data_IF_658872618528
#
_entry.id   IF_658872618528
#
_cell.length_a   1.000
_cell.length_b   1.000
_cell.length_c   1.000
_cell.angle_alpha   90.00
_cell.angle_beta   90.00
_cell.angle_gamma   90.00
#
_symmetry.space_group_name_H-M   'P 1'
#
loop_
_entity.id
_entity.type
_entity.pdbx_description
1 polymer ?
#
# COMPACT_ATOMS: atom_id res chain seq x y z
N UNK A 1 -9.74 -50.99 -27.54
CA UNK A 1 -9.48 -50.31 -25.77
C UNK A 1 -8.03 -49.55 -25.54
N UNK A 2 -7.02 -49.93 -26.29
CA UNK A 2 -5.81 -49.14 -25.93
C UNK A 2 -5.25 -48.04 -26.46
N UNK A 3 -5.76 -47.55 -27.78
CA UNK A 3 -6.05 -46.39 -28.33
C UNK A 3 -6.98 -45.56 -27.82
N UNK A 4 -7.77 -45.82 -27.08
CA UNK A 4 -9.09 -44.89 -26.25
C UNK A 4 -8.10 -44.41 -24.55
N UNK A 5 -7.48 -45.08 -24.02
CA UNK A 5 -6.78 -45.02 -22.90
C UNK A 5 -5.53 -43.79 -23.00
N UNK A 6 -4.87 -43.98 -24.42
CA UNK A 6 -3.69 -43.02 -25.14
C UNK A 6 -3.99 -41.46 -25.09
N UNK A 7 -5.15 -41.48 -26.21
CA UNK A 7 -6.05 -40.02 -26.02
C UNK A 7 -6.31 -39.28 -24.96
N UNK A 8 -6.82 -40.54 -23.81
CA UNK A 8 -7.64 -39.42 -23.14
C UNK A 8 -6.33 -39.26 -21.79
N UNK A 9 -5.27 -39.96 -21.66
CA UNK A 9 -4.00 -39.78 -20.85
C UNK A 9 -3.26 -38.43 -21.52
N UNK A 10 -3.55 -38.32 -23.43
CA UNK A 10 -2.82 -37.51 -23.66
C UNK A 10 -3.51 -35.90 -23.61
N UNK A 11 -4.89 -36.01 -23.58
CA UNK A 11 -5.54 -34.90 -23.46
C UNK A 11 -5.69 -34.28 -21.89
N UNK A 12 -5.65 -35.33 -20.82
CA UNK A 12 -5.60 -34.96 -19.08
C UNK A 12 -3.81 -34.05 -19.48
N UNK A 13 -2.90 -34.72 -19.96
CA UNK A 13 -1.38 -34.40 -20.18
C UNK A 13 -1.28 -32.89 -20.33
N UNK A 14 -2.02 -32.44 -21.37
CA UNK A 14 -1.99 -31.26 -21.91
C UNK A 14 -3.54 -30.42 -21.08
N UNK A 15 -4.21 -30.85 -19.97
CA UNK A 15 -5.03 -30.44 -19.35
C UNK A 15 -4.12 -29.88 -17.84
N UNK A 16 -3.16 -30.48 -17.96
CA UNK A 16 -2.18 -30.43 -16.81
C UNK A 16 -1.03 -29.33 -16.72
N UNK A 17 -0.59 -29.47 -18.00
CA UNK A 17 0.38 -28.50 -18.75
C UNK A 17 -0.31 -26.94 -19.10
N UNK A 18 -1.51 -27.17 -19.13
CA UNK A 18 -2.24 -25.37 -19.33
C UNK A 18 -2.43 -24.61 -17.76
N UNK A 19 -2.17 -25.14 -17.12
CA UNK A 19 -2.18 -24.50 -15.88
C UNK A 19 -0.95 -24.14 -14.99
N UNK A 20 -0.36 -23.91 -15.56
CA UNK A 20 0.36 -22.70 -14.90
C UNK A 20 -0.16 -21.51 -15.57
N UNK A 21 -1.09 -21.04 -15.07
CA UNK A 21 -1.14 -19.79 -14.31
C UNK A 21 -0.05 -19.12 -14.27
N UNK A 22 0.96 -17.99 -15.30
CA UNK A 22 1.43 -17.20 -14.67
C UNK A 22 0.95 -16.38 -13.96
N UNK A 23 0.52 -16.52 -11.82
CA UNK A 23 0.44 -15.55 -11.76
C UNK A 23 1.07 -14.20 -12.00
N UNK A 24 0.74 -13.48 -12.41
CA UNK A 24 1.72 -11.77 -12.90
C UNK A 24 2.68 -12.05 -11.54
N UNK A 25 4.20 -12.09 -11.46
CA UNK A 25 4.81 -11.85 -10.67
C UNK A 25 4.89 -10.40 -10.47
N UNK A 26 4.34 -9.81 -9.40
CA UNK A 26 4.00 -8.72 -8.90
C UNK A 26 5.49 -8.28 -8.41
N UNK A 27 6.69 -7.93 -9.58
CA UNK A 27 7.89 -7.56 -9.36
C UNK A 27 7.85 -6.36 -8.28
N UNK A 28 8.65 -6.38 -7.74
CA UNK A 28 9.24 -5.17 -6.69
C UNK A 28 9.19 -3.84 -8.30
N UNK A 29 8.64 -3.12 -7.38
CA UNK A 29 9.25 -1.35 -8.51
C UNK A 29 10.97 -1.21 -8.70
N UNK A 30 10.96 -0.67 -9.57
CA UNK A 30 12.86 -0.11 -9.78
C UNK A 30 12.32 0.87 -9.04
N UNK A 31 13.39 1.29 -8.18
CA UNK A 31 13.87 2.42 -7.45
C UNK A 31 13.33 4.14 -7.95
N UNK A 32 13.67 3.83 -9.14
CA UNK A 32 12.44 5.22 -9.39
C UNK A 32 11.41 5.03 -9.42
N UNK A 33 10.19 4.53 -10.19
CA UNK A 33 9.08 3.87 -9.93
C UNK A 33 8.96 4.13 -8.09
N UNK A 34 9.25 3.07 -7.19
CA UNK A 34 9.59 3.05 -6.17
C UNK A 34 9.23 5.00 -5.43
N UNK A 35 10.35 5.33 -5.66
CA UNK A 35 9.87 6.66 -5.31
C UNK A 35 9.56 7.83 -5.81
N UNK A 36 8.75 7.56 -6.73
CA UNK A 36 7.98 8.50 -7.33
C UNK A 36 6.99 7.90 -6.84
N UNK A 37 6.51 6.57 -6.68
CA UNK A 37 5.34 6.11 -5.70
C UNK A 37 4.94 6.57 -4.58
N UNK A 38 6.76 6.48 -3.50
CA UNK A 38 6.12 7.37 -2.14
C UNK A 38 6.10 8.59 -2.15
N UNK A 39 6.65 9.23 -3.38
CA UNK A 39 6.73 10.27 -3.46
C UNK A 39 5.56 11.32 -3.84
N UNK A 40 4.83 10.71 -4.68
CA UNK A 40 3.67 11.64 -5.00
C UNK A 40 2.26 10.88 -4.99
N UNK A 41 2.42 9.66 -4.27
CA UNK A 41 1.12 8.98 -3.55
C UNK A 41 0.95 7.98 -4.59
N UNK A 42 -0.23 7.55 -5.19
CA UNK A 42 -1.06 6.15 -5.45
C UNK A 42 -1.34 5.28 -5.16
N UNK A 43 -2.16 4.25 -5.39
CA UNK A 43 -2.89 3.20 -5.07
C UNK A 43 -2.36 1.90 -4.61
N UNK A 44 -0.75 2.13 -5.19
CA UNK A 44 -0.37 0.76 -4.61
C UNK A 44 0.13 0.36 -3.32
N UNK A 45 0.20 -0.31 -2.42
CA UNK A 45 0.59 -0.77 -1.66
C UNK A 45 2.36 -0.71 -1.38
N UNK A 46 2.95 -0.10 -0.68
CA UNK A 46 4.44 -0.07 -0.88
C UNK A 46 5.02 -1.25 0.71
N UNK A 47 5.88 -1.97 0.30
CA UNK A 47 6.76 -2.15 1.72
C UNK A 47 8.24 -1.69 1.67
N UNK A 48 8.25 -1.19 2.89
CA UNK A 48 9.71 -0.75 3.12
C UNK A 48 9.93 -1.87 4.12
N UNK A 49 11.32 -2.59 3.99
CA UNK A 49 12.21 -3.02 4.35
C UNK A 49 12.92 -2.30 5.39
N UNK A 50 12.75 -2.38 6.76
CA UNK A 50 13.22 -1.82 7.64
C UNK A 50 15.04 -2.03 8.09
N UNK A 51 15.93 -1.41 8.30
CA UNK A 51 17.35 -1.41 8.09
C UNK A 51 17.61 -2.71 6.83
N UNK A 52 16.82 -3.11 5.98
CA UNK A 52 17.10 -4.42 5.48
C UNK A 52 16.74 -5.23 5.60
N UNK A 53 16.80 -6.94 5.28
CA UNK A 53 16.45 -8.10 5.90
C UNK A 53 17.77 -8.21 6.93
N UNK A 54 17.21 -7.72 8.06
CA UNK A 54 17.81 -8.19 9.43
C UNK A 54 17.66 -9.09 10.29
N UNK A 55 17.22 -10.17 9.64
CA UNK A 55 16.94 -11.67 10.27
C UNK A 55 18.35 -12.44 9.76
N UNK A 56 18.12 -11.91 8.07
CA UNK A 56 19.44 -12.75 7.72
C UNK A 56 20.48 -11.82 7.89
N UNK A 57 20.74 -10.84 8.41
CA UNK A 57 22.30 -10.49 8.70
C UNK A 57 22.05 -9.11 9.54
N UNK A 58 23.14 -8.46 10.05
CA UNK A 58 23.09 -7.39 10.76
C UNK A 58 22.75 -6.45 10.57
N UNK A 59 21.78 -5.78 11.14
CA UNK A 59 20.80 -4.12 10.98
C UNK A 59 21.73 -3.17 9.99
N UNK A 60 21.37 -2.90 9.00
CA UNK A 60 22.15 -1.73 8.35
C UNK A 60 23.46 -2.03 7.57
N UNK A 61 23.39 -3.63 7.28
CA UNK A 61 25.23 -3.61 6.77
C UNK A 61 24.50 -3.50 5.36
N UNK A 62 25.39 -3.68 4.26
CA UNK A 62 25.36 -3.68 3.32
C UNK A 62 24.58 -5.45 2.73
N UNK A 63 24.84 -6.23 3.17
CA UNK A 63 24.23 -7.74 3.25
C UNK A 63 23.00 -7.21 3.88
N UNK A 64 22.60 -7.01 4.41
CA UNK A 64 20.73 -6.57 4.79
C UNK A 64 20.23 -5.90 3.76
N UNK A 65 20.99 -5.11 3.40
CA UNK A 65 20.05 -3.96 2.08
C UNK A 65 20.29 -4.99 0.78
N UNK A 66 21.47 -5.62 0.50
CA UNK A 66 21.65 -6.50 -0.70
C UNK A 66 20.38 -7.79 -0.50
N UNK A 67 20.04 -8.72 0.70
CA UNK A 67 18.88 -9.32 0.65
C UNK A 67 17.33 -8.79 0.83
N UNK A 68 17.38 -7.04 0.83
CA UNK A 68 16.17 -6.53 0.81
C UNK A 68 15.75 -6.10 -0.77
N UNK A 69 16.87 -6.60 -1.69
CA UNK A 69 16.62 -5.54 -3.07
C UNK A 69 15.47 -6.26 -3.66
N UNK A 70 14.23 -7.17 -3.21
CA UNK A 70 13.49 -7.83 -4.00
C UNK A 70 11.60 -7.10 -3.30
N UNK A 71 12.14 -5.94 -2.55
CA UNK A 71 11.10 -5.10 -1.87
C UNK A 71 10.75 -3.51 -2.56
N UNK A 72 10.07 -2.64 -2.21
CA UNK A 72 9.90 -1.64 -3.47
C UNK A 72 11.03 -0.83 -2.51
N UNK A 73 10.96 -0.79 -1.10
CA UNK A 73 11.85 0.46 -0.80
C UNK A 73 12.98 -0.45 0.79
N UNK A 74 14.00 0.08 0.73
CA UNK A 74 14.53 -0.16 2.06
C UNK A 74 15.19 1.07 2.75
N UNK A 75 14.39 0.98 4.20
CA UNK A 75 15.10 2.18 4.75
C UNK A 75 16.28 1.57 5.34
N UNK A 76 17.10 2.80 5.97
CA UNK A 76 18.22 3.07 6.24
C UNK A 76 18.68 4.25 7.46
N UNK A 77 19.12 4.01 8.69
CA UNK A 77 19.69 5.07 9.54
C UNK A 77 20.93 5.29 9.20
N UNK A 78 20.83 7.18 9.10
CA UNK A 78 22.73 6.98 8.10
C UNK A 78 23.17 8.33 9.44
N UNK A 79 23.99 7.94 9.91
CA UNK A 79 24.67 8.78 10.74
C UNK A 79 25.86 9.59 10.27
N UNK A 80 27.02 10.36 10.95
CA UNK A 80 28.07 10.99 10.35
C UNK A 80 29.37 10.88 11.23
N UNK A 81 30.43 10.32 10.71
CA UNK A 81 31.67 9.65 11.04
C UNK A 81 32.10 10.97 11.62
N UNK A 82 33.73 10.93 12.58
CA UNK A 82 34.13 12.37 12.77
C UNK A 82 34.59 12.84 11.33
N UNK A 83 35.05 12.41 10.43
CA UNK A 83 35.53 13.16 9.49
C UNK A 83 34.45 13.48 8.58
N UNK A 84 33.37 13.17 8.71
CA UNK A 84 31.86 13.68 7.74
C UNK A 84 31.23 12.72 6.69
N UNK A 85 31.65 11.68 7.22
CA UNK A 85 31.47 10.30 5.85
C UNK A 85 29.91 9.87 6.56
N UNK A 86 29.32 9.88 5.70
CA UNK A 86 27.71 9.18 5.79
C UNK A 86 28.15 7.82 5.93
N UNK A 87 27.26 7.06 7.27
CA UNK A 87 27.74 5.63 7.42
C UNK A 87 25.93 5.43 7.96
N UNK A 88 26.16 3.38 7.78
CA UNK A 88 24.93 3.36 8.51
C UNK A 88 24.71 2.86 9.60
N UNK A 89 24.32 3.36 10.60
CA UNK A 89 24.23 2.97 12.32
C UNK A 89 23.01 3.69 12.66
N UNK A 90 22.04 3.02 13.43
CA UNK A 90 20.67 3.29 13.88
C UNK A 90 20.92 4.09 15.08
N UNK A 91 21.45 3.33 16.32
CA UNK A 91 22.35 4.02 17.59
C UNK A 91 22.87 5.53 17.28
N UNK A 92 22.98 6.27 18.24
CA UNK A 92 24.17 7.26 17.98
C UNK A 92 25.49 6.95 18.65
N UNK A 93 25.19 5.36 18.85
CA UNK A 93 26.51 4.60 19.61
C UNK A 93 26.51 3.46 18.93
N UNK A 94 27.75 3.02 18.85
CA UNK A 94 28.39 1.98 18.48
C UNK A 94 28.31 0.59 19.41
N UNK A 95 27.72 0.80 20.64
CA UNK A 95 27.66 -0.30 21.91
C UNK A 95 26.85 -1.29 21.77
N UNK A 96 25.88 -1.24 20.95
CA UNK A 96 24.80 -2.20 20.89
C UNK A 96 25.04 -3.26 19.05
N UNK A 97 25.91 -2.58 19.01
CA UNK A 97 25.83 -3.35 17.34
C UNK A 97 27.33 -3.62 17.11
N UNK A 98 28.36 -2.75 17.90
CA UNK A 98 29.67 -3.39 17.75
C UNK A 98 30.44 -4.32 18.29
N UNK A 99 31.51 -5.16 17.90
CA UNK A 99 32.34 -5.71 18.53
C UNK A 99 34.19 -5.60 17.69
N UNK A 100 35.07 -5.54 18.68
CA UNK A 100 36.06 -6.01 17.74
C UNK A 100 36.26 -7.25 17.40
N UNK A 101 38.11 -7.31 16.81
CA UNK A 101 38.33 -8.79 16.11
C UNK A 101 38.31 -9.67 17.13
N UNK A 102 38.59 -9.74 18.37
CA UNK A 102 38.41 -10.30 19.55
C UNK A 102 36.87 -10.79 20.32
N UNK A 103 35.80 -10.16 19.52
CA UNK A 103 35.12 -10.30 20.07
C UNK A 103 34.25 -9.12 21.42
N UNK A 104 35.10 -8.43 21.92
CA UNK A 104 35.01 -7.82 22.96
C UNK A 104 34.11 -6.38 22.45
N UNK A 105 33.06 -5.75 23.06
CA UNK A 105 32.33 -4.57 23.09
C UNK A 105 33.31 -3.82 22.73
N UNK A 106 32.73 -2.70 21.74
CA UNK A 106 33.43 -1.28 21.96
C UNK A 106 32.16 -0.64 22.08
N UNK A 107 32.57 0.68 23.01
CA UNK A 107 32.12 1.87 22.84
C UNK A 107 32.11 3.02 22.56
N UNK A 108 31.18 3.94 22.42
CA UNK A 108 31.76 5.47 22.03
C UNK A 108 30.49 6.23 20.65
N UNK A 109 30.45 7.06 20.70
CA UNK A 109 29.29 7.88 20.05
C UNK A 109 30.03 7.46 18.67
N UNK A 110 29.54 7.06 17.61
CA UNK A 110 29.60 7.04 15.87
C UNK A 110 30.62 8.65 15.43
N UNK A 111 29.78 9.56 15.85
CA UNK A 111 30.49 10.86 15.48
C UNK A 111 32.08 10.75 16.13
N UNK A 112 32.45 9.77 17.17
CA UNK A 112 33.71 9.93 17.53
C UNK A 112 34.75 9.21 17.38
N UNK A 113 34.49 8.29 15.99
CA UNK A 113 35.13 7.79 15.09
C UNK A 113 35.29 8.37 13.75
N UNK A 114 36.31 7.97 13.45
CA UNK A 114 36.65 8.22 11.58
C UNK A 114 35.87 6.86 10.89
N UNK A 115 35.42 7.12 9.63
CA UNK A 115 35.07 6.06 8.63
C UNK A 115 36.31 5.10 8.49
N UNK A 116 37.71 5.11 8.67
CA UNK A 116 38.28 3.82 9.22
C UNK A 116 38.48 3.23 10.42
N UNK A 117 38.05 3.91 11.64
CA UNK A 117 37.83 3.40 12.74
C UNK A 117 36.79 2.14 12.69
N UNK A 118 35.60 3.16 12.18
CA UNK A 118 34.19 2.45 11.99
C UNK A 118 34.62 0.96 11.38
N UNK A 119 34.88 1.19 9.96
CA UNK A 119 35.39 0.31 9.25
C UNK A 119 36.30 -1.51 9.31
N UNK A 120 36.70 -1.11 10.81
CA UNK A 120 37.50 -2.19 11.26
C UNK A 120 36.83 -2.66 12.31
N UNK A 121 35.67 -2.12 12.87
CA UNK A 121 34.27 -2.77 13.70
C UNK A 121 33.80 -3.98 13.15
N UNK A 122 33.35 -4.76 13.71
CA UNK A 122 32.81 -6.40 13.24
C UNK A 122 30.91 -5.86 13.97
N UNK A 123 30.00 -5.94 12.70
CA UNK A 123 28.63 -6.11 13.25
C UNK A 123 28.21 -7.14 13.88
N UNK A 124 27.14 -6.69 15.09
CA UNK A 124 26.54 -8.41 15.83
C UNK A 124 25.10 -9.03 15.32
N UNK A 125 25.09 -9.95 15.21
CA UNK A 125 23.97 -10.57 13.79
C UNK A 125 22.57 -9.66 14.62
N UNK A 126 21.64 -10.05 13.73
CA UNK A 126 20.35 -9.39 13.73
C UNK A 126 20.78 -8.13 14.13
N UNK A 127 19.69 -7.57 14.77
CA UNK A 127 19.27 -6.25 15.40
C UNK A 127 20.55 -5.93 16.67
N UNK A 128 21.56 -6.72 17.29
CA UNK A 128 22.33 -6.67 18.08
C UNK A 128 22.32 -6.84 19.44
N UNK A 129 23.45 -6.27 19.87
CA UNK A 129 22.99 -6.65 21.80
C UNK A 129 24.41 -7.54 22.53
N UNK A 130 24.06 -7.85 23.70
CA UNK A 130 24.87 -8.44 23.98
C UNK A 130 25.02 -9.76 23.90
N UNK A 131 24.24 -10.47 23.64
CA UNK A 131 23.80 -12.14 23.44
C UNK A 131 23.77 -12.26 22.43
N UNK A 132 24.53 -11.61 21.21
CA UNK A 132 24.16 -11.38 19.50
C UNK A 132 25.72 -12.21 19.26
N UNK A 133 25.97 -12.64 17.90
CA UNK A 133 27.66 -12.91 18.26
C UNK A 133 27.96 -12.15 17.05
N UNK A 134 29.18 -12.23 16.87
CA UNK A 134 29.83 -11.28 15.93
C UNK A 134 29.93 -12.20 14.51
N UNK A 135 29.44 -11.00 13.57
CA UNK A 135 29.97 -11.58 12.27
C UNK A 135 30.75 -11.20 11.66
N UNK A 136 30.97 -11.42 10.33
CA UNK A 136 32.20 -10.65 9.47
C UNK A 136 31.36 -9.11 8.87
N UNK A 137 30.14 -9.40 8.60
CA UNK A 137 29.69 -7.64 8.25
C UNK A 137 30.32 -6.78 8.85
N UNK A 138 30.50 -5.69 8.02
CA UNK A 138 30.99 -3.99 8.48
C UNK A 138 30.49 -2.64 8.76
N UNK A 139 30.20 -2.02 9.16
CA UNK A 139 29.80 -0.34 9.31
C UNK A 139 29.75 -0.06 8.11
N UNK A 140 28.75 -0.42 6.60
CA UNK A 140 28.98 0.62 5.36
C UNK A 140 28.99 1.80 5.43
N UNK A 141 29.89 2.62 4.58
CA UNK A 141 29.35 3.90 4.24
C UNK A 141 28.08 3.97 3.22
N UNK A 142 27.47 4.99 3.10
CA UNK A 142 25.90 5.66 2.66
C UNK A 142 26.10 4.85 1.41
N UNK A 143 27.19 5.56 0.61
CA UNK A 143 27.68 5.03 -0.82
C UNK A 143 27.54 3.76 -1.14
N UNK A 144 28.56 2.89 -0.45
CA UNK A 144 28.01 1.18 -0.65
C UNK A 144 26.36 0.83 -0.78
N UNK A 145 26.05 1.44 -0.45
CA UNK A 145 23.92 0.97 -0.30
C UNK A 145 23.86 1.49 -1.70
N UNK A 146 24.23 2.37 -2.05
CA UNK A 146 23.33 2.55 -3.93
C UNK A 146 24.53 1.90 -4.24
N UNK A 147 25.68 1.40 -4.57
CA UNK A 147 26.60 0.65 -4.94
C UNK A 147 25.86 -0.83 -5.13
N UNK A 148 25.14 -1.52 -3.89
CA UNK A 148 24.63 -2.63 -3.83
C UNK A 148 23.16 -2.69 -3.99
N UNK A 149 22.35 -1.61 -4.07
CA UNK A 149 21.11 -1.39 -4.59
C UNK A 149 21.03 -1.32 -6.16
N UNK A 150 21.88 -0.89 -6.53
CA UNK A 150 22.25 -0.96 -8.11
C UNK A 150 21.00 -0.69 -8.69
N UNK A 151 19.73 0.44 -8.20
CA UNK A 151 18.76 0.83 -8.67
C UNK A 151 17.63 -0.19 -8.93
N UNK A 152 17.98 -1.40 -8.38
CA UNK A 152 16.68 -2.20 -7.93
C UNK A 152 15.60 -1.61 -6.76
N UNK A 153 16.05 -0.78 -6.01
CA UNK A 153 14.85 -0.61 -5.24
C UNK A 153 15.28 0.63 -4.50
N UNK A 154 14.34 1.64 -3.67
CA UNK A 154 14.78 2.98 -3.72
C UNK A 154 15.11 2.97 -1.94
N UNK A 155 15.67 3.65 -1.73
CA UNK A 155 16.68 4.00 -0.62
C UNK A 155 15.75 4.89 0.65
N UNK A 156 15.36 4.85 1.28
CA UNK A 156 14.68 5.81 2.20
C UNK A 156 15.69 5.73 3.52
N UNK A 157 16.27 6.99 3.03
CA UNK A 157 17.75 7.49 3.92
C UNK A 157 16.95 8.28 5.60
N UNK A 158 17.16 7.46 6.71
CA UNK A 158 16.62 8.00 8.46
C UNK A 158 17.90 9.10 8.42
N UNK A 159 17.53 10.30 8.80
CA UNK A 159 18.43 11.05 9.22
C UNK A 159 17.94 11.90 9.79
N UNK A 160 19.06 12.54 10.66
CA UNK A 160 18.59 13.71 11.70
C UNK A 160 18.76 14.67 11.54
N UNK A 161 18.01 16.36 12.35
CA UNK A 161 17.70 17.18 11.26
C UNK A 161 18.64 18.17 11.30
N UNK A 162 20.17 17.79 12.10
CA UNK A 162 21.36 18.14 11.96
C UNK A 162 22.17 18.00 11.01
N UNK A 163 22.20 16.46 10.28
CA UNK A 163 22.91 16.07 9.92
C UNK A 163 22.30 15.56 8.34
N UNK A 164 21.12 16.23 7.94
CA UNK A 164 20.07 16.12 6.88
C UNK A 164 20.98 16.87 5.85
N UNK A 165 21.73 18.29 6.00
CA UNK A 165 22.40 18.76 4.97
C UNK A 165 23.48 18.44 4.10
N UNK A 166 24.13 17.87 5.28
CA UNK A 166 25.43 16.98 4.65
C UNK A 166 25.29 16.18 4.05
N UNK A 167 24.25 15.30 4.81
CA UNK A 167 23.94 13.88 3.98
C UNK A 167 23.42 14.26 2.51
N UNK A 168 22.46 15.08 2.70
CA UNK A 168 21.46 15.41 1.11
C UNK A 168 22.38 15.89 0.06
N UNK A 169 23.70 17.03 0.56
CA UNK A 169 24.50 17.03 -0.26
C UNK A 169 25.50 16.15 -0.35
N UNK A 170 25.86 14.98 0.06
CA UNK A 170 26.53 13.81 -0.34
C UNK A 170 25.95 12.91 -1.38
N UNK A 171 24.66 12.87 -1.40
CA UNK A 171 23.72 12.22 -1.91
C UNK A 171 23.69 12.93 -3.20
N UNK A 172 23.22 14.08 -2.96
CA UNK A 172 23.51 14.93 -4.47
C UNK A 172 24.41 14.51 -5.57
N UNK A 173 26.34 15.16 -4.45
CA UNK A 173 26.63 14.52 -5.30
C UNK A 173 27.14 13.48 -5.74
N UNK A 174 26.69 12.14 -5.05
CA UNK A 174 26.40 10.46 -5.70
C UNK A 174 25.57 10.47 -6.90
N UNK A 175 24.65 11.81 -7.41
CA UNK A 175 23.58 11.64 -8.53
C UNK A 175 22.76 10.46 -8.34
N UNK A 176 22.44 10.56 -6.73
CA UNK A 176 21.59 9.35 -6.63
C UNK A 176 20.10 9.96 -5.61
N UNK A 177 19.89 11.28 -6.05
CA UNK A 177 18.72 12.13 -5.46
C UNK A 177 17.33 10.98 -6.11
N UNK A 178 17.00 10.81 -7.40
CA UNK A 178 16.34 10.17 -8.11
C UNK A 178 16.07 8.45 -7.16
N UNK A 179 16.89 7.92 -6.33
CA UNK A 179 16.71 6.69 -6.24
C UNK A 179 16.32 6.33 -4.38
N UNK A 180 16.40 8.06 -4.25
CA UNK A 180 16.29 8.21 -2.44
C UNK A 180 15.25 9.02 -1.72
N UNK A 181 14.41 8.58 -0.91
CA UNK A 181 13.61 9.61 0.00
C UNK A 181 13.89 9.91 1.22
N UNK A 182 14.24 11.05 1.68
CA UNK A 182 14.77 11.13 2.62
C UNK A 182 13.30 11.28 3.99
N UNK A 183 13.89 10.90 5.40
CA UNK A 183 13.00 10.82 6.21
C UNK A 183 13.97 11.38 7.10
N UNK A 184 13.61 12.83 7.31
CA UNK A 184 14.49 13.78 8.64
C UNK A 184 13.48 13.67 9.86
N UNK A 185 14.41 13.40 10.81
CA UNK A 185 13.32 13.11 11.87
C UNK A 185 13.22 14.74 12.91
N UNK A 186 11.79 15.28 12.49
CA UNK A 186 11.93 16.47 12.68
C UNK A 186 10.27 16.83 12.24
N UNK A 187 9.34 17.41 12.47
CA UNK A 187 8.35 18.15 12.84
C UNK A 187 7.70 18.12 11.35
N UNK A 188 6.79 18.04 10.52
CA UNK A 188 6.44 18.49 9.25
C UNK A 188 6.62 20.36 9.12
N UNK A 189 6.23 21.53 10.14
CA UNK A 189 6.98 22.69 10.10
C UNK A 189 8.43 22.41 9.87
N UNK A 190 9.03 22.08 10.29
CA UNK A 190 10.61 21.86 10.19
C UNK A 190 11.02 21.21 9.14
N UNK A 191 10.61 20.50 8.56
CA UNK A 191 10.56 19.23 7.46
C UNK A 191 10.67 20.21 5.93
N UNK A 192 9.69 20.80 5.89
CA UNK A 192 9.52 22.19 4.77
C UNK A 192 10.47 23.17 4.67
N UNK A 193 10.73 23.54 6.22
CA UNK A 193 12.06 24.86 6.49
C UNK A 193 13.11 24.11 5.91
N UNK A 194 13.43 22.96 5.85
CA UNK A 194 14.49 22.58 5.21
C UNK A 194 15.02 21.87 4.25
N UNK A 195 13.46 21.83 3.11
CA UNK A 195 13.60 21.14 2.63
C UNK A 195 12.97 22.27 0.90
N UNK A 196 12.43 23.22 1.42
CA UNK A 196 11.53 24.35 0.43
C UNK A 196 12.54 25.08 -1.10
N UNK A 197 13.63 24.60 -0.61
CA UNK A 197 14.59 25.58 -1.45
C UNK A 197 16.04 24.41 -2.41
N UNK A 198 15.39 23.06 -1.93
CA UNK A 198 16.34 21.62 -2.43
C UNK A 198 15.66 21.31 -3.66
N UNK A 199 16.11 21.20 -4.67
CA UNK A 199 16.11 21.04 -6.33
C UNK A 199 16.01 19.24 -5.97
N UNK A 200 15.34 18.66 -6.30
CA UNK A 200 14.96 17.33 -6.78
C UNK A 200 14.70 16.33 -5.66
N UNK A 201 14.75 16.96 -4.03
CA UNK A 201 14.38 16.55 -3.33
C UNK A 201 13.06 15.65 -3.13
N UNK A 202 12.90 14.49 -2.32
CA UNK A 202 11.66 13.45 -2.30
C UNK A 202 12.16 13.32 -0.61
N UNK A 203 11.07 13.90 0.42
CA UNK A 203 10.77 13.64 1.67
C UNK A 203 9.90 13.22 1.82
N UNK A 204 9.68 12.92 3.34
CA UNK A 204 8.16 12.06 3.78
C UNK A 204 7.96 13.45 4.91
N UNK A 205 7.10 13.76 4.90
CA UNK A 205 6.44 14.40 5.95
C UNK A 205 5.72 13.72 7.34
N UNK A 206 6.09 14.32 8.43
CA UNK A 206 6.18 13.40 9.75
C UNK A 206 4.91 13.84 10.45
N UNK A 207 4.58 13.16 11.18
CA UNK A 207 3.20 13.96 12.45
C UNK A 207 3.27 12.61 13.39
N UNK A 208 3.45 12.44 14.28
CA UNK A 208 3.48 11.53 15.64
C UNK A 208 3.10 12.51 16.90
N UNK A 209 1.53 11.56 16.58
CA UNK A 209 0.55 12.39 17.87
C UNK A 209 -0.73 11.79 17.96
N UNK A 210 -1.56 12.36 18.80
CA UNK A 210 -3.29 11.99 18.70
C UNK A 210 -4.31 13.16 18.52
N UNK A 211 -3.38 14.41 18.30
CA UNK A 211 -4.36 15.43 18.46
C UNK A 211 -5.22 15.62 16.27
N UNK A 212 -6.01 15.44 16.42
CA UNK A 212 -6.37 15.61 14.87
C UNK A 212 -6.43 17.00 14.54
N UNK A 213 -6.62 17.67 14.98
CA UNK A 213 -6.05 19.59 14.60
C UNK A 213 -4.78 19.66 14.34
N UNK A 214 -3.67 18.98 14.94
CA UNK A 214 -2.44 19.42 14.57
C UNK A 214 -1.84 18.31 13.89
N UNK A 215 -2.69 17.28 13.53
CA UNK A 215 -2.29 16.07 12.55
C UNK A 215 -2.99 16.56 10.97
N UNK A 216 -4.19 17.66 11.00
CA UNK A 216 -4.32 17.99 9.74
C UNK A 216 -3.78 19.33 9.32
N UNK A 217 -3.44 20.13 9.97
CA UNK A 217 -2.26 21.36 10.06
C UNK A 217 -1.03 20.58 9.49
N UNK A 218 -0.61 19.44 10.19
CA UNK A 218 0.76 19.11 9.73
C UNK A 218 0.93 18.22 8.37
N UNK A 219 -0.37 17.56 7.57
CA UNK A 219 -0.79 17.32 6.56
C UNK A 219 -1.38 18.46 5.56
N UNK A 220 -1.49 19.20 5.80
CA UNK A 220 -1.83 20.75 5.27
C UNK A 220 -0.55 21.58 5.17
N UNK A 221 0.13 21.44 5.73
CA UNK A 221 1.44 22.05 5.56
C UNK A 221 2.52 21.39 4.35
N UNK A 222 2.68 20.06 4.53
CA UNK A 222 3.37 18.99 3.91
C UNK A 222 2.57 19.01 2.08
N UNK A 223 1.06 19.00 1.78
CA UNK A 223 0.74 18.44 0.92
C UNK A 223 0.76 20.05 -0.02
N UNK A 224 0.59 21.17 1.50
CA UNK A 224 0.73 22.26 0.22
C UNK A 224 1.90 23.07 -0.38
N UNK A 225 3.35 22.50 0.01
CA UNK A 225 4.71 22.32 -0.13
C UNK A 225 5.14 21.24 -0.97
N UNK A 226 4.17 20.20 -1.59
CA UNK A 226 4.07 19.37 -2.56
C UNK A 226 5.17 18.11 -2.04
N UNK A 227 5.11 17.86 -0.68
CA UNK A 227 5.04 16.85 0.41
C UNK A 227 4.05 15.88 0.02
N UNK A 228 3.33 14.63 -0.61
CA UNK A 228 2.45 13.80 -0.83
C UNK A 228 2.52 12.77 0.19
N UNK A 229 3.80 12.32 0.63
CA UNK A 229 3.64 11.42 1.53
C UNK A 229 4.00 11.87 3.23
N UNK A 230 3.25 11.47 3.90
CA UNK A 230 3.29 11.89 5.23
C UNK A 230 3.43 10.55 6.32
N UNK A 231 4.28 10.16 7.03
CA UNK A 231 4.66 9.54 8.24
C UNK A 231 3.68 9.65 9.24
N UNK A 232 2.46 8.82 9.63
CA UNK A 232 1.54 9.30 10.99
C UNK A 232 1.47 7.97 11.97
N UNK A 233 1.80 8.09 12.81
CA UNK A 233 2.62 7.16 13.73
C UNK A 233 1.67 8.04 15.44
N UNK A 234 1.38 7.27 16.38
CA UNK A 234 0.83 7.52 17.84
C UNK A 234 1.94 6.49 18.47
N UNK A 235 1.91 6.63 19.71
CA UNK A 235 2.27 6.17 20.54
C UNK A 235 1.53 4.92 21.34
N UNK A 236 0.31 5.70 21.32
CA UNK A 236 -1.03 4.95 22.22
C UNK A 236 -2.16 4.17 21.52
N UNK A 237 -1.48 3.78 20.18
CA UNK A 237 -2.09 2.83 19.54
C UNK A 237 -3.86 3.16 19.44
N UNK A 238 -4.42 3.90 19.97
CA UNK A 238 -5.87 4.04 19.81
C UNK A 238 -5.95 5.67 19.71
N UNK A 239 -5.24 6.77 18.78
CA UNK A 239 -5.36 8.16 18.34
C UNK A 239 -6.49 8.03 17.58
N UNK A 240 -7.24 8.85 17.51
CA UNK A 240 -8.56 9.28 16.03
C UNK A 240 -7.92 9.26 14.98
N UNK A 241 -6.55 9.72 14.98
CA UNK A 241 -6.01 9.58 13.43
C UNK A 241 -5.81 7.48 12.67
N UNK A 242 -6.29 7.12 13.49
CA UNK A 242 -6.36 5.29 13.06
C UNK A 242 -7.67 5.29 12.49
N UNK A 243 -8.26 5.82 12.88
CA UNK A 243 -9.80 6.08 12.13
C UNK A 243 -10.43 5.83 10.55
N UNK A 244 -10.85 5.05 10.34
CA UNK A 244 -10.36 4.90 8.74
C UNK A 244 -11.42 5.82 7.71
N UNK A 245 -12.65 6.74 8.05
CA UNK A 245 -12.91 7.62 7.45
C UNK A 245 -12.06 9.10 7.97
N UNK A 246 -10.94 8.96 8.72
CA UNK A 246 -10.33 10.50 8.75
C UNK A 246 -9.29 10.49 8.03
N UNK A 247 -8.22 9.47 8.17
CA UNK A 247 -7.47 9.41 7.59
C UNK A 247 -7.31 9.29 6.05
N UNK A 248 -8.42 8.49 5.34
CA UNK A 248 -8.51 8.04 3.60
C UNK A 248 -9.23 9.49 3.46
N UNK A 249 -9.89 10.44 4.44
CA UNK A 249 -10.31 11.86 3.69
C UNK A 249 -9.63 12.98 3.53
N UNK A 250 -8.55 12.79 4.59
CA UNK A 250 -7.21 13.89 4.88
C UNK A 250 -6.36 13.73 3.64
N UNK A 251 -5.64 12.54 3.31
CA UNK A 251 -4.86 11.97 2.64
C UNK A 251 -5.46 11.92 0.68
N UNK A 252 -6.48 11.13 0.83
CA UNK A 252 -7.00 11.43 -0.54
C UNK A 252 -6.34 10.08 -1.27
N UNK A 253 -5.90 11.04 -2.56
CA UNK A 253 -4.90 10.60 -3.92
C UNK A 253 -3.54 10.78 -3.36
N UNK A 254 -2.97 10.94 -1.86
CA UNK A 254 -1.74 11.15 -1.22
C UNK A 254 -1.69 9.57 -0.54
N UNK A 255 -0.29 9.76 0.12
CA UNK A 255 0.06 8.50 0.61
C UNK A 255 0.18 8.79 2.45
N UNK A 256 -0.21 8.00 2.90
CA UNK A 256 -0.41 7.69 4.32
C UNK A 256 1.04 6.67 4.56
N UNK A 257 2.16 6.83 5.12
CA UNK A 257 3.00 6.28 5.78
C UNK A 257 2.87 5.59 7.19
N UNK A 258 3.21 4.66 7.32
CA UNK A 258 3.33 3.80 8.54
C UNK A 258 4.77 3.51 9.40
N UNK A 259 5.59 3.22 10.29
CA UNK A 259 6.32 2.51 10.52
C UNK A 259 5.76 1.54 11.97
N UNK A 260 5.72 -0.04 11.19
CA UNK A 260 5.55 -0.88 12.38
C UNK A 260 6.47 -0.60 13.18
N UNK A 261 7.62 -0.43 13.34
CA UNK A 261 8.80 -0.44 14.14
C UNK A 261 8.26 0.71 15.37
N UNK A 262 9.18 -0.02 16.33
CA UNK A 262 9.25 1.02 17.64
C UNK A 262 7.97 1.83 18.13
N UNK A 263 6.76 0.61 18.18
CA UNK A 263 5.86 1.15 19.07
C UNK A 263 5.02 2.27 18.36
N UNK A 264 5.09 2.93 16.96
CA UNK A 264 4.63 3.51 16.20
C UNK A 264 3.07 3.01 15.58
N UNK A 265 2.88 2.24 16.04
CA UNK A 265 1.33 1.54 15.67
C UNK A 265 0.51 1.13 16.70
N UNK A 266 1.05 1.87 17.71
CA UNK A 266 0.72 1.37 19.30
C UNK A 266 0.32 0.33 19.28
N UNK A 267 -0.87 -0.50 19.53
CA UNK A 267 -0.73 -2.17 20.07
C UNK A 267 -0.76 -3.20 18.99
N UNK A 268 -0.73 -2.64 17.49
CA UNK A 268 -0.71 -3.47 16.81
C UNK A 268 0.32 -4.14 16.38
N UNK A 269 0.42 -5.24 16.30
CA UNK A 269 1.45 -6.35 15.34
C UNK A 269 2.07 -6.27 13.90
N UNK A 270 2.85 -6.30 13.71
CA UNK A 270 3.88 -6.83 12.62
C UNK A 270 3.52 -7.41 12.22
N UNK A 271 2.28 -7.48 11.39
CA UNK A 271 1.89 -9.35 10.92
C UNK A 271 0.70 -8.72 10.35
N UNK A 272 0.04 -9.42 9.26
CA UNK A 272 -1.46 -10.12 8.49
C UNK A 272 -2.10 -9.37 8.76
N UNK A 273 -2.70 -9.53 10.19
CA UNK A 273 -3.44 -8.41 11.03
C UNK A 273 -3.04 -7.38 11.31
N UNK A 274 -2.40 -7.20 11.48
CA UNK A 274 -2.24 -5.77 11.91
C UNK A 274 -1.36 -5.18 10.65
N UNK A 275 -1.45 -5.27 9.34
CA UNK A 275 -1.26 -4.48 8.08
C UNK A 275 -2.71 -4.65 7.37
N UNK A 276 -3.17 -5.50 7.38
CA UNK A 276 -5.03 -5.58 7.28
C UNK A 276 -5.59 -4.46 8.19
N UNK A 277 -5.52 -4.03 9.15
CA UNK A 277 -5.84 -3.23 9.97
C UNK A 277 -5.80 -1.45 9.30
N UNK A 278 -4.27 -1.40 8.97
CA UNK A 278 -3.80 -0.07 9.06
C UNK A 278 -3.71 0.42 7.54
N UNK A 279 -3.94 -0.74 6.66
CA UNK A 279 -4.75 -0.27 4.94
C UNK A 279 -5.97 -0.54 4.95
N UNK A 280 -6.85 -0.82 5.54
CA UNK A 280 -8.45 -0.28 5.57
C UNK A 280 -9.01 0.64 5.94
N UNK A 281 -7.56 1.41 7.19
CA UNK A 281 -7.56 2.61 7.62
C UNK A 281 -7.13 4.20 6.29
N UNK A 282 -6.45 3.24 5.42
CA UNK A 282 -6.21 4.32 4.84
C UNK A 282 -4.33 4.23 4.10
N UNK A 283 -3.57 3.65 5.03
CA UNK A 283 -1.95 3.54 4.93
C UNK A 283 -1.95 2.73 3.94
N UNK A 284 -0.79 2.88 3.13
CA UNK A 284 -0.24 2.92 1.35
C UNK A 284 0.96 2.58 1.32
N UNK A 285 1.75 2.95 2.72
CA UNK A 285 3.53 2.62 2.58
C UNK A 285 3.50 2.09 4.52
N UNK A 286 3.87 1.04 4.13
CA UNK A 286 4.30 0.18 5.53
C UNK A 286 5.87 -0.11 5.75
N UNK A 287 6.28 0.29 6.48
CA UNK A 287 7.77 0.04 7.03
C UNK A 287 7.71 -1.17 8.18
N UNK A 288 8.41 -2.64 7.95
CA UNK A 288 8.20 -3.75 8.88
C UNK A 288 9.46 -4.32 8.64
N UNK A 289 9.48 -5.09 9.80
CA UNK A 289 10.46 -5.48 10.31
C UNK A 289 10.77 -7.31 9.62
N UNK A 290 9.60 -7.79 8.77
CA UNK A 290 8.86 -8.60 8.12
C UNK A 290 8.46 -8.31 6.53
N UNK A 291 9.20 -7.99 5.77
CA UNK A 291 8.89 -7.60 4.12
C UNK A 291 8.62 -8.60 3.81
N UNK A 292 9.22 -9.90 3.50
CA UNK A 292 8.86 -11.00 2.75
C UNK A 292 7.23 -11.42 2.95
N UNK A 293 6.81 -11.36 4.17
CA UNK A 293 5.64 -11.79 4.67
C UNK A 293 4.75 -10.44 4.23
N UNK A 294 4.89 -9.04 4.37
CA UNK A 294 4.11 -8.60 3.92
C UNK A 294 4.30 -8.30 2.35
N UNK A 295 5.20 -8.74 1.87
CA UNK A 295 4.86 -8.79 0.53
C UNK A 295 3.89 -9.77 -0.19
N UNK A 296 4.08 -11.01 0.83
CA UNK A 296 3.41 -12.15 0.12
C UNK A 296 2.11 -11.83 0.73
N UNK A 297 1.15 -10.90 1.55
CA UNK A 297 0.16 -10.41 1.69
C UNK A 297 0.01 -9.47 1.08
N UNK A 298 0.79 -8.31 -0.04
CA UNK A 298 0.41 -7.60 -0.74
C UNK A 298 -0.13 -8.60 -2.24
N UNK A 299 0.61 -9.95 -2.38
CA UNK A 299 0.49 -10.32 -3.50
C UNK A 299 -0.90 -10.94 -3.20
N UNK A 300 -1.32 -11.74 -2.26
CA UNK A 300 -2.69 -11.94 -2.15
C UNK A 300 -3.59 -10.98 -2.29
N UNK A 301 -3.38 -10.15 -1.73
CA UNK A 301 -4.50 -8.81 -1.99
C UNK A 301 -4.80 -8.15 -3.00
N UNK A 302 -3.87 -8.21 -3.71
CA UNK A 302 -3.68 -7.69 -5.17
C UNK A 302 -4.45 -8.90 -6.20
N UNK A 303 -3.80 -10.19 -5.80
CA UNK A 303 -5.08 -11.28 -6.83
C UNK A 303 -6.31 -11.21 -6.19
N UNK A 304 -6.86 -11.00 -4.96
CA UNK A 304 -7.98 -10.89 -4.39
C UNK A 304 -8.84 -9.93 -5.34
N UNK A 305 -8.22 -8.63 -5.47
CA UNK A 305 -8.93 -7.48 -6.06
C UNK A 305 -8.89 -7.79 -7.33
N UNK A 306 -8.32 -8.52 -8.35
CA UNK A 306 -8.40 -9.21 -9.44
C UNK A 306 -9.28 -10.11 -9.85
N UNK A 307 -9.34 -10.52 -8.71
CA UNK A 307 -10.43 -11.88 -8.84
C UNK A 307 -11.88 -10.92 -8.93
N UNK A 308 -12.23 -10.07 -7.88
CA UNK A 308 -13.16 -8.59 -7.74
C UNK A 308 -13.43 -8.30 -8.78
N UNK A 309 -12.53 -8.01 -9.57
CA UNK A 309 -12.98 -6.99 -10.65
C UNK A 309 -13.52 -7.98 -12.33
N UNK A 310 -12.85 -9.26 -11.87
CA UNK A 310 -13.64 -10.10 -12.68
C UNK A 310 -15.05 -10.79 -12.71
N UNK A 311 -15.16 -10.14 -11.29
CA UNK A 311 -16.34 -10.68 -10.67
C UNK A 311 -17.71 -9.77 -10.86
N UNK A 312 -17.18 -8.44 -10.18
CA UNK A 312 -17.86 -6.82 -10.81
C UNK A 312 -18.22 -7.07 -12.78
N UNK A 313 -16.90 -7.92 -13.26
CA UNK A 313 -17.31 -6.97 -14.53
C UNK A 313 -18.88 -8.89 -15.20
N UNK A 314 -18.32 -9.59 -14.82
CA UNK A 314 -19.46 -10.70 -14.82
C UNK A 314 -21.19 -10.06 -14.29
N UNK A 315 -21.40 -9.28 -13.82
CA UNK A 315 -22.57 -8.29 -13.42
C UNK A 315 -22.84 -7.15 -13.61
N UNK A 316 -21.61 -6.37 -14.48
CA UNK A 316 -21.73 -5.30 -15.27
C UNK A 316 -22.82 -5.28 -16.43
N UNK A 317 -23.94 -4.79 -16.29
CA UNK A 317 -24.63 -4.91 -17.55
C UNK A 317 -25.65 -5.88 -17.55
N UNK A 318 -26.08 -6.52 -16.19
CA UNK A 318 -27.47 -7.55 -15.87
C UNK A 318 -28.54 -6.72 -15.78
N UNK A 319 -29.35 -6.95 -16.45
CA UNK A 319 -30.90 -6.39 -16.90
C UNK A 319 -31.43 -6.51 -15.40
N UNK A 320 -31.79 -5.64 -14.93
CA UNK A 320 -32.29 -5.17 -13.38
C UNK A 320 -33.63 -4.94 -13.83
N UNK A 321 -34.24 -4.61 -14.94
CA UNK A 321 -35.87 -4.68 -15.01
C UNK A 321 -36.78 -5.42 -14.49
N UNK A 322 -36.88 -6.76 -14.58
CA UNK A 322 -37.43 -7.82 -13.81
C UNK A 322 -37.67 -8.13 -12.08
N UNK A 323 -36.64 -7.54 -11.94
CA UNK A 323 -36.46 -7.46 -10.13
C UNK A 323 -37.28 -6.78 -9.36
N UNK A 324 -37.74 -6.87 -8.02
CA UNK A 324 -38.37 -5.49 -7.40
C UNK A 324 -37.30 -4.38 -7.08
N UNK A 325 -37.72 -3.12 -6.83
CA UNK A 325 -37.16 -1.81 -6.77
C UNK A 325 -36.17 -1.95 -5.32
N UNK A 326 -36.41 -3.05 -4.36
CA UNK A 326 -35.43 -3.06 -3.16
C UNK A 326 -34.22 -3.58 -3.28
N UNK A 327 -34.30 -4.97 -4.12
CA UNK A 327 -33.05 -5.79 -4.08
C UNK A 327 -32.28 -4.93 -5.49
N UNK A 328 -33.10 -4.63 -6.64
CA UNK A 328 -32.80 -3.99 -7.45
C UNK A 328 -31.52 -3.06 -6.55
N UNK A 329 -32.10 -2.18 -5.79
CA UNK A 329 -31.25 -0.87 -5.04
C UNK A 329 -29.80 -1.47 -4.29
N UNK A 330 -30.14 -2.69 -3.50
CA UNK A 330 -29.27 -3.11 -2.84
C UNK A 330 -27.87 -3.30 -3.40
N UNK A 331 -28.26 -4.65 -5.15
CA UNK A 331 -27.48 -5.37 -5.72
C UNK A 331 -26.45 -3.86 -6.32
N UNK A 332 -27.37 -2.88 -6.69
CA UNK A 332 -26.62 -1.54 -7.55
C UNK A 332 -25.81 -0.48 -6.52
N UNK A 333 -26.09 -0.96 -5.09
CA UNK A 333 -25.40 -0.33 -4.37
C UNK A 333 -23.78 -1.23 -4.07
N UNK A 334 -24.30 -2.35 -3.67
CA UNK A 334 -23.05 -3.10 -3.21
C UNK A 334 -22.30 -3.14 -4.67
N UNK A 335 -22.64 -2.95 -5.75
CA UNK A 335 -21.89 -2.79 -6.80
C UNK A 335 -21.03 -2.20 -6.92
N UNK A 336 -21.79 -0.88 -6.93
CA UNK A 336 -21.00 0.51 -6.66
C UNK A 336 -20.41 0.44 -5.65
N UNK A 337 -20.27 0.25 -4.45
CA UNK A 337 -18.77 -0.20 -3.11
C UNK A 337 -18.31 -1.05 -3.96
N UNK A 338 -18.15 -2.07 -4.38
CA UNK A 338 -17.17 -2.67 -4.75
C UNK A 338 -16.51 -1.90 -6.34
N UNK A 339 -16.99 -1.39 -6.88
CA UNK A 339 -16.32 -0.67 -7.84
C UNK A 339 -15.61 0.55 -7.25
N UNK A 340 -15.91 1.31 -6.81
CA UNK A 340 -15.57 2.38 -5.90
C UNK A 340 -14.27 1.71 -5.01
N UNK A 341 -14.37 0.92 -4.29
CA UNK A 341 -13.30 0.46 -3.46
C UNK A 341 -11.89 0.07 -4.30
N UNK A 342 -11.85 -0.72 -5.27
CA UNK A 342 -10.72 -0.78 -6.32
C UNK A 342 -9.86 0.17 -6.92
N UNK A 343 -10.71 1.59 -6.73
CA UNK A 343 -10.23 2.92 -7.20
C UNK A 343 -9.15 3.37 -5.92
N UNK A 344 -8.93 2.52 -4.77
CA UNK A 344 -8.01 3.22 -4.00
C UNK A 344 -7.42 2.05 -3.24
N UNK A 345 -6.26 2.34 -2.26
CA UNK A 345 -5.64 1.22 -1.49
C UNK A 345 -6.22 0.60 -0.96
N UNK A 346 -6.75 -0.70 -0.58
CA UNK A 346 -7.64 -1.47 -0.06
C UNK A 346 -7.35 -2.74 0.84
N UNK A 347 -7.42 -3.33 1.72
CA UNK A 347 -7.04 -4.54 2.82
C UNK A 347 -7.47 -5.56 1.78
N UNK A 348 -7.31 -6.89 2.09
CA UNK A 348 -8.04 -8.50 1.81
C UNK A 348 -9.20 -8.59 2.90
N UNK A 349 -9.01 -7.80 3.61
CA UNK A 349 -10.46 -8.05 4.52
C UNK A 349 -11.68 -7.21 3.84
N UNK A 350 -10.97 -5.81 3.23
CA UNK A 350 -12.25 -5.09 3.20
C UNK A 350 -12.54 -5.66 1.35
N UNK A 351 -11.70 -6.10 0.26
CA UNK A 351 -12.42 -7.22 -0.93
C UNK A 351 -13.06 -8.17 -0.60
N UNK A 352 -12.71 -9.23 0.53
CA UNK A 352 -13.56 -9.87 1.05
C UNK A 352 -14.68 -9.92 1.24
N UNK A 353 -14.91 -8.95 2.03
CA UNK A 353 -16.57 -8.33 2.33
C UNK A 353 -16.97 -7.85 1.38
N UNK A 354 -16.94 -6.96 0.65
CA UNK A 354 -17.07 -6.20 -0.78
C UNK A 354 -18.01 -7.36 -2.01
N UNK A 355 -16.80 -8.32 -1.99
CA UNK A 355 -17.33 -9.66 -2.56
C UNK A 355 -18.52 -10.33 -1.88
N UNK A 356 -18.09 -10.74 -1.20
CA UNK A 356 -19.46 -11.17 -0.09
C UNK A 356 -20.70 -10.50 0.22
N UNK A 357 -20.60 -9.30 -0.18
CA UNK A 357 -22.12 -8.08 0.12
C UNK A 357 -22.46 -8.47 -1.46
N UNK A 358 -21.60 -8.17 -2.11
CA UNK A 358 -22.20 -8.24 -3.89
C UNK A 358 -22.95 -9.61 -4.08
N UNK A 359 -22.20 -10.38 -4.00
CA UNK A 359 -22.65 -11.84 -3.93
C UNK A 359 -24.18 -12.02 -3.34
N UNK A 360 -23.97 -11.55 -2.11
CA UNK A 360 -25.45 -11.86 -0.85
C UNK A 360 -26.17 -10.97 -1.95
N UNK A 361 -26.06 -9.80 -2.37
CA UNK A 361 -26.98 -8.99 -2.96
C UNK A 361 -27.45 -9.41 -4.11
N UNK A 362 -26.60 -10.27 -5.27
CA UNK A 362 -26.78 -10.93 -6.55
C UNK A 362 -28.07 -11.84 -6.28
N UNK A 363 -27.69 -12.88 -5.01
CA UNK A 363 -28.56 -13.79 -4.89
C UNK A 363 -29.56 -13.73 -3.88
N UNK A 364 -29.72 -12.25 -3.04
CA UNK A 364 -31.08 -11.78 -2.88
C UNK A 364 -31.95 -11.06 -4.13
N UNK A 365 -32.11 -10.85 -5.28
CA UNK A 365 -32.55 -10.07 -6.09
C UNK A 365 -33.87 -11.49 -6.33
N UNK A 366 -35.02 -10.40 -6.14
CA UNK A 366 -36.31 -10.79 -6.05
C UNK A 366 -36.87 -10.85 -7.78
N UNK A 367 -37.60 -11.38 -8.51
CA UNK A 367 -38.42 -11.24 -9.48
C UNK A 367 -39.88 -10.07 -8.39
N UNK A 368 -39.71 -8.92 -9.16
CA UNK A 368 -40.81 -7.99 -8.66
C UNK A 368 -42.51 -8.48 -9.14
N UNK A 369 -43.54 -8.00 -9.19
CA UNK A 369 -44.66 -8.53 -9.33
C UNK A 369 -44.81 -7.30 -10.65
N UNK A 370 -45.39 -7.75 -11.96
CA UNK A 370 -45.03 -7.14 -13.32
C UNK A 370 -46.09 -6.06 -13.10
N UNK A 371 -45.54 -5.02 -13.07
CA UNK A 371 -45.62 -3.62 -12.70
C UNK A 371 -46.22 -3.61 -14.01
N UNK A 372 -48.18 -3.24 -14.12
CA UNK A 372 -48.79 -2.71 -15.48
C UNK A 372 -48.35 -1.26 -15.89
N UNK A 373 -47.42 -0.68 -16.31
CA UNK A 373 -47.32 0.41 -17.29
C UNK A 373 -48.59 0.94 -18.03
N UNK A 374 -49.33 1.75 -16.82
CA UNK A 374 -50.48 1.99 -17.67
C UNK A 374 -49.86 3.35 -18.19
N UNK A 375 -49.76 4.00 -19.38
CA UNK A 375 -49.18 4.52 -20.63
C UNK A 375 -50.46 5.21 -20.98
N UNK A 376 -50.96 6.49 -20.07
CA UNK A 376 -51.93 7.53 -19.79
C UNK A 376 -51.49 8.58 -21.83
N UNK A 377 -51.87 8.77 -22.62
CA UNK A 377 -51.49 9.35 -23.81
C UNK A 377 -52.84 10.53 -24.03
N UNK A 378 -52.29 11.55 -23.60
CA UNK A 378 -53.18 12.94 -23.70
C UNK A 378 -53.64 13.26 -24.74
N UNK A 379 -54.76 12.64 -25.66
CA UNK A 379 -55.09 13.49 -27.30
C UNK A 379 -55.72 14.36 -26.76
N UNK A 380 -55.64 15.64 -27.34
CA UNK A 380 -56.63 16.97 -27.78
C UNK A 380 -57.15 16.85 -28.39
N UNK A 381 -59.28 17.50 -28.54
CA UNK A 381 -59.76 17.59 -27.25
C UNK A 381 -60.75 16.05 -26.91
N UNK A 382 -60.77 15.33 -25.74
CA UNK A 382 -61.80 14.83 -25.40
C UNK A 382 -61.87 12.99 -25.35
N UNK A 383 -60.63 12.37 -25.74
CA UNK A 383 -60.62 11.56 -25.61
C UNK A 383 -59.12 10.78 -25.16
N UNK A 384 -59.42 9.80 -24.19
CA UNK A 384 -58.81 9.25 -23.37
C UNK A 384 -58.25 7.87 -24.16
N UNK A 385 -57.34 7.41 -24.15
CA UNK A 385 -56.91 6.11 -24.37
C UNK A 385 -56.20 5.30 -23.47
N UNK A 386 -56.41 4.10 -22.65
CA UNK A 386 -55.78 3.58 -21.69
C UNK A 386 -55.23 2.64 -22.59
N UNK A 387 -54.06 2.46 -22.22
CA UNK A 387 -53.59 1.25 -23.06
C UNK A 387 -53.07 0.24 -21.93
N UNK A 388 -53.00 -0.63 -21.81
CA UNK A 388 -52.44 -1.92 -20.70
C UNK A 388 -52.02 -3.00 -21.84
N UNK A 389 -50.54 -2.76 -20.91
CA UNK A 389 -49.48 -3.61 -21.46
C UNK A 389 -49.60 -4.57 -20.45
N UNK A 390 -50.38 -5.64 -20.98
CA UNK A 390 -49.77 -7.06 -19.75
C UNK A 390 -48.67 -7.84 -20.65
N UNK A 391 -47.76 -7.75 -19.07
CA UNK A 391 -46.58 -8.65 -20.03
C UNK A 391 -46.75 -10.24 -19.75
N UNK A 392 -46.37 -10.69 -20.98
CA UNK A 392 -46.06 -12.05 -21.76
C UNK A 392 -45.54 -12.13 -22.54
N UNK A 393 -44.03 -12.68 -22.65
CA UNK A 393 -43.20 -13.13 -23.64
C UNK A 393 -43.81 -12.59 -24.93
N UNK A 394 -43.01 -11.72 -26.12
CA UNK A 394 -43.23 -11.91 -27.15
C UNK A 394 -43.51 -12.51 -27.83
N UNK A 395 -44.54 -12.62 -28.18
CA UNK A 395 -45.49 -13.34 -29.55
C UNK A 395 -46.22 -11.89 -29.82
N UNK A 396 -46.00 -11.41 -31.21
CA UNK A 396 -47.28 -10.60 -31.84
C UNK A 396 -48.57 -11.23 -31.26
N UNK A 397 -48.55 -9.49 -30.73
CA UNK A 397 -49.55 -9.78 -29.34
C UNK A 397 -50.87 -8.72 -30.30
N UNK A 398 -52.03 -8.77 -30.41
CA UNK A 398 -53.07 -7.97 -31.18
C UNK A 398 -53.49 -6.93 -30.00
N UNK A 399 -53.36 -5.19 -30.44
CA UNK A 399 -53.53 -4.13 -30.17
C UNK A 399 -55.23 -4.17 -29.78
N UNK A 400 -55.55 -4.13 -28.94
CA UNK A 400 -56.59 -3.92 -27.92
C UNK A 400 -57.20 -2.61 -28.20
N UNK A 401 -57.77 -2.07 -28.44
CA UNK A 401 -58.10 -0.55 -28.34
C UNK A 401 -59.95 -0.52 -27.68
N UNK A 402 -60.30 -0.54 -26.43
CA UNK A 402 -61.20 -0.29 -26.15
C UNK A 402 -61.73 1.18 -25.83
N UNK A 403 -62.28 1.78 -26.45
CA UNK A 403 -63.08 3.28 -26.66
C UNK A 403 -64.05 3.11 -25.86
N UNK A 404 -64.38 3.75 -24.69
CA UNK A 404 -65.46 4.21 -23.83
C UNK A 404 -66.03 5.59 -24.43
N UNK A 405 -67.11 5.38 -25.16
CA UNK A 405 -67.46 6.23 -25.75
C UNK A 405 -68.77 7.08 -24.21
N UNK A 406 -68.07 8.22 -23.80
CA UNK A 406 -68.78 9.25 -23.08
C UNK A 406 -70.31 9.61 -23.67
N UNK A 407 -71.71 8.93 -23.27
CA UNK A 407 -72.66 9.57 -23.22
C UNK A 407 -72.91 10.32 -21.97
N UNK A 408 -73.95 11.81 -22.92
CA UNK A 408 -73.69 12.70 -22.39
C UNK A 408 -75.51 12.89 -20.83
#
# INVERSE_FOLDING_TARGET
MVNFCKKTAFFMLILILSVTILAPCVSALDSVEAVKSLSDGGEKIICIAHRGDWHSFPENSAEAVNAALEYDAVSVDVKLSSDGIPVLMADETVDRMCVDSDSKPISGTVSSFTFAQLGEMYLREDNGGTNKSKTDCRIPELKKIFEVSDGKTAIVVNVSESDFKTIYDYVKALGKLDETVFRINAKAKKIVELTKDLDGIKVFGNYQGNIIFLATSAVKECFSNGIYTIEMGSTNGNGVLYGNFLLKRFVGNKRAMVSMVNGRCGKRTDNETGWDDLISRGYSAIETDFPAELTEYIRKTNSAAIDLEKFIDLYNGIDLTPYNTESEKAFSSALSEAKSLLGTPCSFSEIADARSALQSARDSLTVGEKKNVTLKFKFTPGRIITVVLCGAAFTVGTLYLISKKKEN
#
